data_IF_937838929567
#
_entry.id   IF_937838929567
#
_cell.length_a   1.000
_cell.length_b   1.000
_cell.length_c   1.000
_cell.angle_alpha   90.00
_cell.angle_beta   90.00
_cell.angle_gamma   90.00
#
_symmetry.space_group_name_H-M   'P 1'
#
loop_
_entity.id
_entity.type
_entity.pdbx_description
1 polymer ?
#
# COMPACT_ATOMS: atom_id res chain seq x y z
N UNK A 1 -8.14 16.07 -32.26
CA UNK A 1 -7.57 16.60 -31.32
C UNK A 1 -7.31 15.19 -30.44
N UNK A 2 -8.58 14.92 -29.93
CA UNK A 2 -8.79 13.85 -28.88
C UNK A 2 -8.55 12.05 -28.93
N UNK A 3 -8.50 11.92 -29.95
CA UNK A 3 -7.86 10.53 -30.25
C UNK A 3 -6.04 11.03 -30.48
N UNK A 4 -5.55 11.85 -30.84
CA UNK A 4 -3.99 12.32 -30.68
C UNK A 4 -4.16 11.97 -28.88
N UNK A 5 -4.84 12.83 -27.93
CA UNK A 5 -4.78 12.99 -26.42
C UNK A 5 -4.98 11.53 -25.89
N UNK A 6 -5.74 10.76 -26.39
CA UNK A 6 -6.41 9.30 -26.22
C UNK A 6 -5.30 8.29 -26.13
N UNK A 7 -4.62 8.25 -27.48
CA UNK A 7 -3.30 7.47 -27.50
C UNK A 7 -2.22 7.84 -27.34
N UNK A 8 -1.79 8.92 -26.69
CA UNK A 8 -0.97 9.40 -25.82
C UNK A 8 -0.91 8.42 -24.37
N UNK A 9 -2.04 8.95 -23.65
CA UNK A 9 -2.34 8.45 -22.51
C UNK A 9 -2.32 6.98 -22.67
N UNK A 10 -2.93 6.11 -23.42
CA UNK A 10 -3.21 4.49 -23.83
C UNK A 10 -1.69 3.92 -24.15
N UNK A 11 0.00 5.08 -24.53
CA UNK A 11 1.14 4.38 -24.28
C UNK A 11 1.52 4.88 -22.94
N UNK A 12 1.14 5.81 -22.28
CA UNK A 12 1.77 5.99 -20.77
C UNK A 12 0.45 6.80 -20.06
N UNK A 13 -0.06 5.79 -19.39
CA UNK A 13 -1.06 6.35 -18.86
C UNK A 13 -0.46 7.05 -17.08
N UNK A 14 0.60 7.26 -17.01
CA UNK A 14 1.57 7.83 -15.97
C UNK A 14 2.01 8.86 -16.28
N UNK A 15 1.75 10.16 -17.26
CA UNK A 15 2.49 10.65 -18.23
C UNK A 15 1.17 12.29 -17.22
N UNK A 16 1.88 12.80 -17.55
CA UNK A 16 1.56 14.37 -16.89
C UNK A 16 0.30 14.46 -17.89
N UNK A 17 -0.39 15.43 -17.65
CA UNK A 17 -1.12 16.10 -19.08
C UNK A 17 -0.37 17.72 -18.96
N UNK A 18 -0.02 18.40 -17.82
CA UNK A 18 0.70 19.30 -18.49
C UNK A 18 2.09 19.26 -19.21
N UNK A 19 2.42 18.47 -19.15
CA UNK A 19 3.71 18.11 -20.04
C UNK A 19 2.87 17.85 -21.50
N UNK A 20 2.16 16.81 -22.05
CA UNK A 20 1.53 16.39 -22.80
C UNK A 20 0.64 18.22 -23.19
N UNK A 21 0.23 18.89 -22.97
CA UNK A 21 -0.19 20.19 -23.24
C UNK A 21 1.02 20.65 -23.82
N UNK A 22 2.27 21.03 -23.40
CA UNK A 22 3.80 21.53 -23.59
C UNK A 22 3.71 20.98 -24.83
N UNK A 23 3.96 19.86 -25.52
CA UNK A 23 3.94 18.58 -26.36
C UNK A 23 3.10 19.04 -27.70
N UNK A 24 2.28 18.84 -27.26
CA UNK A 24 1.30 19.16 -28.31
C UNK A 24 0.58 20.44 -29.21
N UNK A 25 1.26 21.80 -28.15
CA UNK A 25 0.99 22.87 -28.50
C UNK A 25 -0.20 23.13 -27.79
N UNK A 26 -0.81 22.83 -26.89
CA UNK A 26 -2.24 23.00 -26.96
C UNK A 26 -2.15 23.47 -25.22
N UNK A 27 -3.47 24.34 -24.85
CA UNK A 27 -3.70 25.43 -23.43
C UNK A 27 -4.21 23.74 -22.75
N UNK A 28 -3.74 23.92 -21.69
CA UNK A 28 -3.58 23.17 -20.33
C UNK A 28 -5.15 22.80 -20.04
N UNK A 29 -5.95 24.18 -20.09
CA UNK A 29 -7.49 23.91 -20.20
C UNK A 29 -8.22 23.39 -21.01
N UNK A 30 -7.80 23.00 -22.29
CA UNK A 30 -8.19 22.34 -23.14
C UNK A 30 -8.02 20.67 -22.85
N UNK A 31 -6.56 20.29 -22.50
CA UNK A 31 -6.40 19.09 -21.64
C UNK A 31 -6.85 18.86 -20.76
N UNK A 32 -7.50 19.63 -19.72
CA UNK A 32 -8.06 19.38 -18.72
C UNK A 32 -9.82 19.33 -19.39
N UNK A 33 -9.82 19.99 -20.08
CA UNK A 33 -11.77 19.70 -20.52
C UNK A 33 -11.96 17.93 -21.00
N UNK A 34 -10.42 18.20 -22.04
CA UNK A 34 -10.74 16.72 -22.61
C UNK A 34 -10.24 15.87 -21.92
N UNK A 35 -9.84 15.45 -20.64
CA UNK A 35 -10.00 14.65 -19.43
C UNK A 35 -11.08 14.72 -18.89
N UNK A 36 -11.92 15.52 -18.45
CA UNK A 36 -13.01 15.53 -17.75
C UNK A 36 -14.15 15.18 -18.51
N UNK A 37 -14.49 15.58 -19.61
CA UNK A 37 -15.68 15.93 -20.60
C UNK A 37 -15.57 14.27 -21.29
N UNK A 38 -14.35 14.77 -22.23
CA UNK A 38 -14.38 13.63 -23.52
C UNK A 38 -14.37 11.69 -22.93
N UNK A 39 -12.65 12.09 -22.22
CA UNK A 39 -12.69 11.17 -21.56
C UNK A 39 -12.68 10.51 -20.55
N UNK A 40 -13.75 11.25 -19.50
CA UNK A 40 -14.13 10.96 -17.94
C UNK A 40 -13.15 10.08 -17.71
N UNK A 41 -11.55 10.65 -17.20
CA UNK A 41 -10.89 10.52 -16.61
C UNK A 41 -10.61 11.88 -15.56
N UNK A 42 -10.06 11.38 -14.16
CA UNK A 42 -10.19 12.38 -13.56
C UNK A 42 -8.36 12.15 -13.44
N UNK A 43 -7.63 13.03 -13.48
CA UNK A 43 -6.04 13.26 -13.36
C UNK A 43 -5.45 13.41 -12.00
N UNK A 44 -5.39 12.20 -11.27
CA UNK A 44 -4.44 12.59 -9.82
C UNK A 44 -3.72 12.68 -9.89
N UNK A 45 -3.24 13.76 -8.97
CA UNK A 45 -2.00 14.26 -8.71
C UNK A 45 -1.33 12.90 -7.86
N UNK A 46 0.06 12.48 -8.19
CA UNK A 46 0.87 12.19 -8.05
C UNK A 46 2.03 11.95 -7.73
N UNK A 47 2.59 12.12 -6.81
CA UNK A 47 4.21 12.68 -6.05
C UNK A 47 4.77 11.03 -6.64
N UNK A 48 5.97 11.95 -7.73
CA UNK A 48 6.92 10.57 -7.46
C UNK A 48 7.90 11.17 -6.38
N UNK A 49 8.13 10.09 -5.63
CA UNK A 49 9.10 10.01 -4.57
C UNK A 49 9.96 9.08 -5.03
N UNK A 50 11.48 8.99 -4.72
CA UNK A 50 12.82 8.21 -5.13
C UNK A 50 11.83 6.96 -4.03
N UNK A 51 12.57 5.67 -4.93
CA UNK A 51 12.32 4.51 -4.40
C UNK A 51 13.32 4.29 -3.15
N UNK A 52 13.09 3.32 -2.35
CA UNK A 52 14.47 3.28 -1.61
C UNK A 52 15.06 2.59 -2.11
N UNK A 53 16.12 3.48 -1.21
CA UNK A 53 18.34 2.92 -1.91
C UNK A 53 17.82 1.09 -1.02
N UNK A 54 18.53 0.01 -1.27
CA UNK A 54 18.96 -0.66 -0.44
C UNK A 54 19.27 -1.04 1.04
N UNK A 55 20.14 0.15 1.84
CA UNK A 55 20.66 0.42 2.87
C UNK A 55 19.56 0.78 3.53
N UNK A 56 18.62 1.61 2.30
CA UNK A 56 17.72 2.24 3.32
C UNK A 56 16.69 0.93 3.84
N UNK A 57 15.99 0.19 3.26
CA UNK A 57 15.43 -0.76 3.31
C UNK A 57 16.01 -1.34 4.45
N UNK A 58 17.43 -2.16 3.82
CA UNK A 58 17.92 -3.04 5.72
C UNK A 58 17.26 -2.09 6.88
N UNK A 59 17.58 -0.67 6.75
CA UNK A 59 17.32 0.54 8.15
C UNK A 59 16.05 0.07 8.40
N UNK A 60 14.76 0.41 7.63
CA UNK A 60 13.27 0.58 7.53
C UNK A 60 12.88 -1.34 8.48
N UNK A 61 13.51 -2.23 7.67
CA UNK A 61 13.52 -3.66 8.55
C UNK A 61 13.71 -3.52 10.22
N UNK A 62 15.22 -3.24 9.95
CA UNK A 62 15.39 -3.21 11.73
C UNK A 62 14.56 -2.30 12.31
N UNK A 63 14.18 -1.24 11.83
CA UNK A 63 12.97 -0.43 12.63
C UNK A 63 12.12 -0.95 12.64
N UNK A 64 11.32 -1.68 12.03
CA UNK A 64 10.29 -2.52 11.67
C UNK A 64 10.27 -3.23 13.60
N UNK A 65 11.41 -4.46 13.08
CA UNK A 65 11.45 -5.72 13.99
C UNK A 65 11.56 -4.67 15.31
N UNK A 66 12.28 -3.65 15.41
CA UNK A 66 12.23 -3.20 16.94
C UNK A 66 11.15 -2.25 17.74
N UNK A 67 10.70 -2.15 16.53
CA UNK A 67 9.09 -0.99 17.02
C UNK A 67 7.78 -2.43 17.19
N UNK A 68 8.02 -3.22 16.38
CA UNK A 68 6.77 -4.64 16.41
C UNK A 68 6.81 -4.80 17.98
N UNK A 69 5.64 -4.35 18.69
CA UNK A 69 5.39 -4.89 19.54
C UNK A 69 4.76 -6.48 20.29
N UNK A 70 4.23 -6.26 19.07
CA UNK A 70 3.42 -7.95 19.37
C UNK A 70 4.40 -9.05 18.89
N UNK A 71 5.86 -8.90 18.68
CA UNK A 71 6.91 -9.33 18.92
C UNK A 71 7.30 -9.88 20.28
N UNK A 72 7.27 -8.61 20.76
CA UNK A 72 8.04 -8.42 22.34
C UNK A 72 6.88 -9.22 23.47
N UNK A 73 5.34 -8.66 23.03
CA UNK A 73 4.50 -9.76 23.72
C UNK A 73 4.67 -10.96 23.54
N UNK A 74 4.69 -11.51 22.84
CA UNK A 74 5.21 -12.90 22.06
C UNK A 74 5.79 -13.62 22.84
N UNK A 75 6.87 -13.24 22.65
CA UNK A 75 8.39 -13.89 23.41
C UNK A 75 7.95 -13.38 25.27
N UNK A 76 7.45 -12.70 25.46
CA UNK A 76 7.44 -12.33 27.24
C UNK A 76 6.21 -13.55 26.76
N UNK A 77 5.10 -13.98 26.41
CA UNK A 77 3.91 -14.83 27.03
C UNK A 77 5.09 -16.75 26.51
N UNK A 78 5.46 -16.39 25.93
CA UNK A 78 6.70 -17.81 25.61
C UNK A 78 7.07 -18.22 26.47
N UNK A 79 7.60 -17.18 27.46
CA UNK A 79 8.58 -17.29 28.97
C UNK A 79 8.20 -17.47 29.88
N UNK A 80 6.49 -16.78 30.06
CA UNK A 80 5.97 -16.82 31.37
C UNK A 80 4.88 -17.47 31.11
N UNK A 81 3.84 -17.90 30.12
CA UNK A 81 3.21 -18.53 30.11
C UNK A 81 3.25 -20.40 30.21
N UNK A 82 3.28 -21.00 31.05
CA UNK A 82 2.78 -22.40 30.63
C UNK A 82 2.44 -23.14 29.67
N UNK A 83 3.08 -23.80 28.66
CA UNK A 83 2.14 -24.85 27.77
C UNK A 83 1.65 -23.38 26.19
N UNK A 84 2.14 -22.08 26.52
CA UNK A 84 1.93 -21.44 25.58
C UNK A 84 1.91 -22.26 24.00
N UNK A 85 0.76 -21.84 22.99
CA UNK A 85 0.23 -22.98 21.67
C UNK A 85 0.75 -21.53 20.64
N UNK A 86 1.36 -21.82 20.38
CA UNK A 86 2.55 -21.13 18.88
C UNK A 86 1.33 -21.13 17.68
N UNK A 87 1.10 -20.14 16.54
CA UNK A 87 0.26 -19.79 15.78
C UNK A 87 0.94 -20.90 14.87
N UNK A 88 1.32 -21.72 14.88
CA UNK A 88 2.12 -23.05 13.99
C UNK A 88 1.12 -24.09 14.72
N UNK A 89 0.86 -24.45 15.90
CA UNK A 89 0.15 -25.02 16.72
C UNK A 89 -1.20 -24.64 17.03
N UNK A 90 -2.17 -23.61 16.25
CA UNK A 90 -3.27 -23.57 16.06
C UNK A 90 -3.91 -24.30 14.69
N UNK A 91 -5.15 -24.80 15.20
CA UNK A 91 -5.81 -25.62 13.56
C UNK A 91 -6.63 -24.54 12.88
N UNK A 92 -6.01 -24.67 11.73
CA UNK A 92 -6.55 -23.41 10.60
C UNK A 92 -7.80 -22.94 10.87
N UNK A 93 -8.56 -24.56 11.49
CA UNK A 93 -9.90 -23.86 11.59
C UNK A 93 -10.87 -23.28 13.33
N UNK A 94 -9.92 -22.73 14.19
CA UNK A 94 -10.51 -22.52 14.93
C UNK A 94 -10.77 -21.28 14.65
N UNK A 95 -12.09 -21.19 15.44
CA UNK A 95 -13.44 -19.99 15.34
C UNK A 95 -12.32 -18.90 16.05
N UNK A 96 -11.49 -17.71 15.76
CA UNK A 96 -11.45 -16.71 16.18
C UNK A 96 -10.98 -16.41 18.07
N UNK A 97 -11.07 -17.60 18.38
CA UNK A 97 -10.84 -17.15 20.14
C UNK A 97 -9.23 -16.78 20.24
N UNK A 98 -9.02 -15.23 20.22
CA UNK A 98 -7.93 -15.19 21.24
C UNK A 98 -7.41 -15.77 22.35
N UNK A 99 -6.33 -16.44 22.19
CA UNK A 99 -5.75 -17.49 23.34
C UNK A 99 -6.12 -16.77 24.94
N UNK A 100 -6.26 -15.21 25.15
CA UNK A 100 -7.27 -14.64 26.44
C UNK A 100 -8.72 -14.83 26.33
N UNK A 101 -9.66 -15.14 25.66
CA UNK A 101 -10.64 -15.68 25.33
C UNK A 101 -11.17 -16.78 25.22
N UNK A 102 -10.08 -17.73 25.06
CA UNK A 102 -10.37 -19.17 25.48
C UNK A 102 -10.13 -19.34 26.89
N UNK A 103 -9.05 -19.08 27.45
CA UNK A 103 -8.78 -19.09 28.97
C UNK A 103 -9.87 -18.50 29.95
N UNK A 104 -11.05 -17.67 29.59
CA UNK A 104 -12.26 -17.07 29.72
C UNK A 104 -13.06 -18.24 29.95
N UNK A 105 -13.21 -18.38 28.67
CA UNK A 105 -14.53 -19.49 28.29
C UNK A 105 -13.92 -21.05 28.35
N UNK A 106 -13.09 -21.42 28.92
CA UNK A 106 -12.98 -22.68 28.89
C UNK A 106 -13.23 -23.44 30.32
N UNK A 107 -14.37 -22.68 30.97
CA UNK A 107 -14.61 -23.12 32.11
C UNK A 107 -16.20 -24.09 32.59
#
# INVERSE_FOLDING_TARGET
MIRKVKARLQRNPRRRGNQMAKELKISQRSIQRIFQNELKIKPYKFQKTHDLTPKQAVVDLEHSKKTDKARVNKEWLINHIPHFISSIQWLSNSPDANPMDYSIWAR
#
